data_IF_260771547080
#
_entry.id   IF_260771547080
#
_cell.length_a   1.000
_cell.length_b   1.000
_cell.length_c   1.000
_cell.angle_alpha   90.00
_cell.angle_beta   90.00
_cell.angle_gamma   90.00
#
_symmetry.space_group_name_H-M   'P 1'
#
loop_
_entity.id
_entity.type
_entity.pdbx_description
1 polymer ?
#
# COMPACT_ATOMS: atom_id res chain seq x y z
N UNK A 1 12.81 -7.35 -0.67
CA UNK A 1 11.96 -7.07 -0.68
C UNK A 1 12.24 -6.01 0.36
N UNK A 2 11.83 -4.81 0.42
CA UNK A 2 11.67 -3.53 2.13
C UNK A 2 9.97 -4.21 2.57
N UNK A 3 9.69 -3.84 3.73
CA UNK A 3 8.17 -3.64 3.98
C UNK A 3 7.46 -2.50 3.38
N UNK A 4 8.24 -1.95 3.00
CA UNK A 4 7.62 -0.57 2.42
C UNK A 4 7.02 -0.50 0.93
N UNK A 5 8.42 -1.54 0.57
CA UNK A 5 7.71 -2.47 -1.05
C UNK A 5 6.74 -3.49 -0.84
N UNK A 6 6.75 -4.10 0.43
CA UNK A 6 5.70 -5.15 -0.16
C UNK A 6 3.98 -4.21 0.26
N UNK A 7 4.16 -3.04 0.86
CA UNK A 7 3.10 -2.43 1.34
C UNK A 7 2.38 -2.07 0.08
N UNK A 8 3.42 -1.22 -0.96
CA UNK A 8 2.84 -0.77 -2.44
C UNK A 8 2.67 -2.17 -2.90
N UNK A 9 3.46 -3.06 -3.56
CA UNK A 9 2.48 -4.18 -3.79
C UNK A 9 1.48 -4.67 -3.15
N UNK A 10 1.07 -4.46 -1.94
CA UNK A 10 -0.50 -5.16 -0.99
C UNK A 10 -1.49 -4.44 -1.86
N UNK A 11 -1.31 -2.77 -1.96
CA UNK A 11 -1.93 -1.39 -2.10
C UNK A 11 -2.65 -1.35 -3.69
N UNK A 12 -1.51 -2.15 -4.56
CA UNK A 12 -1.56 -2.06 -6.04
C UNK A 12 -2.41 -3.37 -6.48
N UNK A 13 -2.10 -4.58 -6.18
CA UNK A 13 -2.22 -5.90 -6.28
C UNK A 13 -3.75 -6.61 -5.44
N UNK A 14 -3.95 -6.05 -4.51
CA UNK A 14 -5.02 -6.75 -3.02
C UNK A 14 -4.08 -7.79 -2.45
N UNK A 15 -3.14 -8.32 -3.04
CA UNK A 15 -2.01 -9.31 -2.14
C UNK A 15 -1.52 -8.91 -0.51
N UNK A 16 -2.02 -9.66 0.05
CA UNK A 16 -1.51 -9.70 1.45
C UNK A 16 -0.72 -10.44 1.69
N UNK A 17 -0.14 -9.60 1.59
CA UNK A 17 1.84 -9.66 2.23
C UNK A 17 3.00 -9.30 3.40
N UNK A 18 1.72 -8.68 4.01
CA UNK A 18 2.04 -8.10 5.13
C UNK A 18 1.18 -8.84 6.69
N UNK A 19 1.18 -9.08 7.28
CA UNK A 19 0.36 -9.55 8.65
C UNK A 19 0.81 -9.36 9.94
N UNK A 20 -0.22 -9.38 10.91
CA UNK A 20 0.10 -9.58 12.13
C UNK A 20 0.72 -7.63 12.38
N UNK A 21 2.05 -7.58 13.17
CA UNK A 21 2.46 -6.67 13.80
C UNK A 21 2.94 -5.74 12.60
N UNK A 22 3.21 -6.51 11.29
CA UNK A 22 3.66 -5.77 9.91
C UNK A 22 2.40 -4.94 9.16
N UNK A 23 1.09 -5.15 9.56
CA UNK A 23 0.55 -4.64 9.07
C UNK A 23 0.18 -3.23 9.04
N UNK A 24 0.87 -2.74 10.32
CA UNK A 24 1.21 -1.43 10.61
C UNK A 24 1.85 -0.62 9.55
N UNK A 25 2.94 -0.87 9.04
CA UNK A 25 3.37 -0.31 7.92
C UNK A 25 2.74 -0.42 6.32
N UNK A 26 1.60 -1.64 6.28
CA UNK A 26 0.89 -1.53 5.39
C UNK A 26 -0.08 -0.01 5.50
N UNK A 27 -0.37 0.18 6.66
CA UNK A 27 -1.43 0.99 7.56
C UNK A 27 -0.79 2.67 6.86
N UNK A 28 0.45 2.37 7.30
CA UNK A 28 1.25 3.86 7.74
C UNK A 28 1.09 4.44 6.22
N UNK A 29 1.67 3.36 5.04
CA UNK A 29 1.76 4.03 3.63
C UNK A 29 0.34 4.27 3.15
N UNK A 30 -0.75 3.75 3.32
CA UNK A 30 -2.20 3.73 2.91
C UNK A 30 -2.18 5.53 3.37
N UNK A 31 -2.23 5.51 4.79
CA UNK A 31 -2.41 7.26 5.56
C UNK A 31 -1.80 8.22 4.73
N UNK A 32 0.00 7.73 4.53
CA UNK A 32 0.74 8.71 3.22
C UNK A 32 -0.04 8.69 2.15
N UNK A 33 -0.03 8.08 1.60
CA UNK A 33 -0.95 7.87 0.37
C UNK A 33 -2.04 8.88 0.27
N UNK A 34 -3.06 8.88 1.24
CA UNK A 34 -4.27 9.53 0.99
C UNK A 34 -4.01 11.09 1.96
N UNK A 35 -2.84 11.04 2.74
CA UNK A 35 -2.55 12.66 2.89
C UNK A 35 -3.28 12.43 4.07
N UNK A 36 -3.97 12.05 4.46
CA UNK A 36 -4.76 12.07 6.24
C UNK A 36 -5.03 10.72 6.69
N UNK A 37 -5.35 10.61 8.28
CA UNK A 37 -5.31 9.64 8.69
C UNK A 37 -6.74 8.55 8.85
N UNK A 38 -6.16 7.57 8.19
CA UNK A 38 -7.33 6.60 7.85
C UNK A 38 -7.78 5.45 8.40
N UNK A 39 -8.92 5.23 8.82
CA UNK A 39 -9.43 3.87 9.49
C UNK A 39 -9.13 2.07 9.19
N UNK A 40 -8.89 1.69 10.11
CA UNK A 40 -8.54 0.65 8.63
C UNK A 40 -9.64 -0.29 8.34
N UNK A 41 -10.99 -0.03 8.63
CA UNK A 41 -12.11 -0.32 8.15
C UNK A 41 -12.45 0.44 6.65
N UNK A 42 -11.77 1.52 6.96
CA UNK A 42 -12.11 2.32 5.49
C UNK A 42 -11.44 1.79 4.60
N UNK A 43 -10.66 0.76 4.92
CA UNK A 43 -9.24 0.72 3.71
C UNK A 43 -9.76 0.10 2.90
N UNK A 44 -10.79 -0.84 3.18
CA UNK A 44 -11.65 -1.34 2.16
C UNK A 44 -12.75 -0.50 1.39
N UNK A 45 -13.12 0.55 1.72
CA UNK A 45 -13.95 1.71 0.81
C UNK A 45 -13.25 2.33 0.02
N UNK A 46 -11.95 2.28 0.22
CA UNK A 46 -10.92 2.93 -0.60
C UNK A 46 -9.84 2.63 -1.08
N UNK A 47 -10.13 1.13 -1.83
CA UNK A 47 -9.48 0.00 -2.59
C UNK A 47 -9.18 0.78 -3.79
N UNK A 48 -10.31 1.13 -4.78
CA UNK A 48 -10.08 1.31 -5.76
C UNK A 48 -9.46 2.50 -5.94
N UNK A 49 -9.62 3.95 -4.67
CA UNK A 49 -8.34 5.38 -4.73
C UNK A 49 -7.01 4.60 -4.28
N UNK A 50 -6.93 4.10 -3.38
CA UNK A 50 -5.67 3.47 -2.89
C UNK A 50 -5.00 2.82 -4.33
N UNK A 51 -5.23 1.59 -5.16
CA UNK A 51 -4.83 1.10 -6.08
C UNK A 51 -4.34 1.92 -7.34
N UNK A 52 -5.59 3.25 -7.48
CA UNK A 52 -5.29 4.14 -8.49
C UNK A 52 -3.40 5.57 -8.23
N UNK A 53 -4.06 5.29 -6.93
CA UNK A 53 -2.72 6.28 -6.10
C UNK A 53 -1.67 5.17 -5.96
N UNK A 54 -1.65 4.10 -5.53
CA UNK A 54 -0.40 3.43 -5.85
C UNK A 54 0.21 2.89 -6.73
N UNK A 55 -0.31 3.05 -7.81
CA UNK A 55 0.33 2.87 -9.05
C UNK A 55 1.63 3.56 -9.80
N UNK A 56 1.59 4.70 -9.70
CA UNK A 56 2.62 5.25 -9.77
C UNK A 56 4.30 4.86 -8.99
N UNK A 57 3.78 4.16 -7.75
CA UNK A 57 4.85 3.66 -6.62
C UNK A 57 5.16 2.53 -7.38
N UNK A 58 3.90 1.44 -7.62
CA UNK A 58 4.44 0.44 -7.92
C UNK A 58 5.00 0.44 -9.23
N UNK A 59 5.14 1.32 -10.18
CA UNK A 59 4.99 0.98 -11.53
C UNK A 59 7.04 1.33 -11.41
N UNK A 60 7.43 2.46 -10.35
CA UNK A 60 8.72 2.92 -9.89
C UNK A 60 9.20 1.74 -9.25
N UNK A 61 8.28 0.86 -8.90
CA UNK A 61 9.58 -0.34 -8.12
C UNK A 61 9.82 -1.01 -8.79
N UNK A 62 8.77 -1.51 -9.82
CA UNK A 62 9.13 -2.24 -11.23
C UNK A 62 10.46 -1.51 -11.84
N UNK A 63 10.63 -0.91 -12.01
CA UNK A 63 11.58 0.03 -12.87
C UNK A 63 13.22 -0.64 -11.80
N UNK A 64 13.17 -0.12 -10.37
CA UNK A 64 14.12 -0.34 -10.02
C UNK A 64 14.73 -1.94 -9.55
N UNK A 65 13.46 -2.86 -10.31
CA UNK A 65 13.97 -4.36 -10.12
C UNK A 65 14.50 -4.86 -11.12
N UNK A 66 14.16 -3.86 -11.82
CA UNK A 66 15.00 -4.56 -13.37
C UNK A 66 16.86 -4.13 -13.09
#
# INVERSE_FOLDING_TARGET
MTDREKAIVMAYTGYTMLTGDKFDVYHQYIEELMGRPVWTHEIAYLEEKIKAKSRADFIELCRKEE
#
